data_IF_019806490599
#
_entry.id   IF_019806490599
#
_cell.length_a   1.000
_cell.length_b   1.000
_cell.length_c   1.000
_cell.angle_alpha   90.00
_cell.angle_beta   90.00
_cell.angle_gamma   90.00
#
_symmetry.space_group_name_H-M   'P 1'
#
loop_
_entity.id
_entity.type
_entity.pdbx_description
1 polymer ?
#
# COMPACT_ATOMS: atom_id res chain seq x y z
N UNK A 1 34.66 -12.74 -8.69
CA UNK A 1 33.93 -12.78 -8.41
C UNK A 1 32.23 -11.96 -8.12
N UNK A 2 31.39 -13.03 -9.04
CA UNK A 2 30.51 -12.10 -9.92
C UNK A 2 29.21 -12.76 -10.39
N UNK A 3 29.32 -14.34 -10.65
CA UNK A 3 28.84 -15.41 -11.05
C UNK A 3 27.60 -15.74 -10.00
N UNK A 4 27.77 -15.85 -9.21
CA UNK A 4 26.60 -16.08 -7.94
C UNK A 4 25.39 -15.51 -7.78
N UNK A 5 25.54 -14.06 -7.81
CA UNK A 5 24.40 -13.12 -7.74
C UNK A 5 23.64 -13.65 -9.01
N UNK A 6 23.89 -13.51 -9.74
CA UNK A 6 23.16 -13.97 -11.42
C UNK A 6 22.24 -15.02 -11.30
N UNK A 7 22.57 -16.46 -10.79
CA UNK A 7 22.26 -17.86 -11.13
C UNK A 7 21.41 -18.16 -9.89
N UNK A 8 21.09 -17.06 -8.34
CA UNK A 8 20.60 -17.49 -7.74
C UNK A 8 18.88 -16.89 -8.06
N UNK A 9 18.66 -16.28 -8.64
CA UNK A 9 17.45 -14.96 -9.24
C UNK A 9 16.27 -16.58 -9.92
N UNK A 10 16.82 -17.26 -10.61
CA UNK A 10 16.14 -18.64 -11.38
C UNK A 10 15.40 -19.50 -10.47
N UNK A 11 16.09 -19.54 -9.81
CA UNK A 11 15.72 -21.00 -8.59
C UNK A 11 14.87 -20.84 -7.67
N UNK A 12 14.90 -19.72 -7.01
CA UNK A 12 13.61 -18.95 -6.22
C UNK A 12 13.39 -17.49 -6.28
N UNK A 13 12.46 -17.75 -7.41
CA UNK A 13 12.00 -16.07 -7.56
C UNK A 13 11.41 -15.42 -6.24
N UNK A 14 10.73 -16.36 -5.48
CA UNK A 14 10.07 -15.74 -4.25
C UNK A 14 10.79 -14.88 -3.33
N UNK A 15 12.02 -15.51 -3.27
CA UNK A 15 13.06 -15.16 -2.45
C UNK A 15 14.33 -13.86 -2.97
N UNK A 16 13.66 -14.01 -4.00
CA UNK A 16 14.69 -12.57 -5.02
C UNK A 16 13.82 -11.98 -4.62
N UNK A 17 12.10 -11.58 -4.94
CA UNK A 17 11.58 -10.79 -4.46
C UNK A 17 11.29 -10.19 -3.38
N UNK A 18 11.61 -11.21 -2.40
CA UNK A 18 11.82 -11.00 -1.09
C UNK A 18 12.87 -9.91 -0.98
N UNK A 19 13.72 -10.24 -1.36
CA UNK A 19 14.72 -9.27 -1.05
C UNK A 19 14.97 -8.03 -1.54
N UNK A 20 14.14 -8.22 -2.88
CA UNK A 20 14.25 -6.19 -3.64
C UNK A 20 13.04 -5.87 -2.48
N UNK A 21 12.06 -6.90 -2.17
CA UNK A 21 11.08 -5.46 -1.03
C UNK A 21 11.90 -5.00 -0.07
N UNK A 22 12.12 -5.76 0.71
CA UNK A 22 13.56 -5.57 1.96
C UNK A 22 14.42 -4.30 1.67
N UNK A 23 15.02 -4.35 0.82
CA UNK A 23 16.04 -3.02 0.47
C UNK A 23 15.08 -1.72 -0.41
N UNK A 24 13.32 -2.04 -0.84
CA UNK A 24 13.02 -1.17 -0.83
C UNK A 24 12.54 -0.10 0.38
N UNK A 25 11.93 -1.37 1.18
CA UNK A 25 11.22 -0.84 2.13
C UNK A 25 12.80 0.46 3.06
N UNK A 26 13.63 -0.49 3.16
CA UNK A 26 14.44 0.82 3.50
C UNK A 26 15.49 1.51 2.81
N UNK A 27 14.94 1.49 1.66
CA UNK A 27 15.14 3.31 0.53
C UNK A 27 13.80 4.21 0.88
N UNK A 28 12.86 3.73 1.19
CA UNK A 28 11.49 4.22 1.42
C UNK A 28 11.62 4.62 2.91
N UNK A 29 12.02 4.16 3.66
CA UNK A 29 12.17 4.32 5.05
C UNK A 29 13.04 6.06 5.36
N UNK A 30 14.41 5.44 4.65
CA UNK A 30 15.67 6.34 4.20
C UNK A 30 14.87 8.11 4.19
N UNK A 31 14.30 8.07 2.90
CA UNK A 31 13.42 8.96 2.05
C UNK A 31 12.56 10.11 2.83
N UNK A 32 11.50 9.28 3.66
CA UNK A 32 10.76 9.57 4.70
C UNK A 32 11.81 10.64 5.63
N UNK A 33 12.49 10.38 6.07
CA UNK A 33 13.66 11.10 7.01
C UNK A 33 14.30 11.55 6.64
N UNK A 34 15.26 11.69 5.26
CA UNK A 34 15.73 12.54 4.68
C UNK A 34 14.98 13.87 4.60
N UNK A 35 13.77 14.03 3.81
CA UNK A 35 12.53 14.99 3.62
C UNK A 35 12.36 15.65 4.69
N UNK A 36 12.96 14.80 6.30
CA UNK A 36 12.58 15.84 7.14
C UNK A 36 13.18 16.47 7.84
N UNK A 37 14.40 17.35 7.17
CA UNK A 37 15.36 18.01 7.49
C UNK A 37 14.75 19.58 7.93
N UNK A 38 13.77 19.69 8.16
CA UNK A 38 12.99 21.05 8.43
C UNK A 38 12.86 21.13 10.17
N UNK A 39 13.93 21.10 10.40
CA UNK A 39 13.20 21.75 12.31
C UNK A 39 11.92 21.54 13.00
N UNK A 40 11.15 22.11 12.07
CA UNK A 40 9.48 22.53 12.48
C UNK A 40 8.59 21.80 11.61
N UNK A 41 8.85 21.26 10.25
CA UNK A 41 7.82 20.36 9.91
C UNK A 41 7.95 18.72 10.42
N UNK A 42 8.22 18.55 11.04
CA UNK A 42 8.69 17.05 11.19
C UNK A 42 8.71 16.28 10.55
N UNK A 43 8.98 15.00 10.78
CA UNK A 43 9.21 13.66 9.61
C UNK A 43 8.02 13.74 8.66
N UNK A 44 8.12 13.98 7.11
CA UNK A 44 7.11 13.90 6.07
C UNK A 44 6.66 12.62 6.33
N UNK A 45 5.17 12.77 6.10
CA UNK A 45 4.28 11.84 6.37
C UNK A 45 4.29 10.63 4.76
N UNK A 46 4.21 9.18 5.12
CA UNK A 46 4.29 8.62 3.56
C UNK A 46 2.82 9.00 2.77
N UNK A 47 2.75 9.25 1.50
CA UNK A 47 1.83 10.04 0.93
C UNK A 47 1.26 8.68 -0.41
N UNK A 48 -0.26 8.40 -0.06
CA UNK A 48 -0.62 7.88 -1.29
C UNK A 48 -1.66 8.61 -2.14
N UNK A 49 -1.52 8.59 -3.80
CA UNK A 49 -2.57 9.18 -4.37
C UNK A 49 -3.84 8.22 -4.64
N UNK A 50 -4.85 8.69 -4.34
CA UNK A 50 -6.28 7.83 -5.17
C UNK A 50 -6.25 7.57 -6.34
N UNK A 51 -6.81 7.00 -7.12
CA UNK A 51 -7.00 7.02 -8.52
C UNK A 51 -8.48 6.77 -8.98
N UNK A 52 -9.25 6.81 -10.39
CA UNK A 52 -10.28 6.70 -10.64
C UNK A 52 -10.67 5.66 -10.00
N UNK A 53 -12.46 5.06 -10.28
CA UNK A 53 -13.23 3.97 -10.01
C UNK A 53 -13.23 3.48 -11.38
N UNK A 54 -12.32 2.05 -11.29
CA UNK A 54 -12.70 0.79 -12.21
C UNK A 54 -12.28 -0.34 -12.21
N UNK A 55 -12.34 -1.24 -13.19
CA UNK A 55 -11.86 -2.68 -12.96
C UNK A 55 -10.46 -2.97 -12.61
N UNK A 56 -9.88 -4.31 -12.20
CA UNK A 56 -8.46 -4.82 -11.61
C UNK A 56 -7.40 -3.82 -12.62
N UNK A 57 -8.01 -4.00 -13.94
CA UNK A 57 -6.95 -3.25 -15.35
C UNK A 57 -6.52 -2.43 -14.82
N UNK A 58 -6.91 -1.42 -13.65
CA UNK A 58 -6.27 -0.15 -13.82
C UNK A 58 -4.73 -0.33 -13.05
N UNK A 59 -5.01 -1.16 -12.44
CA UNK A 59 -3.48 -1.80 -11.80
C UNK A 59 -2.51 -1.61 -12.93
N UNK A 60 -2.52 -2.15 -13.80
CA UNK A 60 -1.58 -2.14 -14.85
C UNK A 60 -1.00 -0.90 -15.55
N UNK A 61 -1.85 0.30 -14.98
CA UNK A 61 -1.71 1.42 -15.57
C UNK A 61 -0.24 2.08 -14.94
N UNK A 62 0.30 1.87 -13.85
CA UNK A 62 1.39 1.81 -12.65
C UNK A 62 1.85 3.40 -12.94
N UNK A 63 1.05 4.24 -12.51
CA UNK A 63 1.20 5.26 -12.98
C UNK A 63 1.98 6.26 -11.16
N UNK A 64 1.41 5.38 -9.96
CA UNK A 64 1.38 5.41 -8.70
C UNK A 64 0.74 5.83 -7.90
N UNK A 65 -0.58 5.88 -8.96
CA UNK A 65 -2.14 6.26 -8.26
C UNK A 65 -2.68 4.65 -7.89
N UNK A 66 -3.01 4.58 -6.56
CA UNK A 66 -3.97 3.69 -6.24
C UNK A 66 -5.64 3.56 -6.69
N UNK A 67 -6.24 2.88 -7.77
CA UNK A 67 -7.66 3.10 -8.91
C UNK A 67 -8.05 2.58 -7.23
N UNK A 68 -9.83 2.97 -7.26
CA UNK A 68 -10.72 1.91 -6.71
C UNK A 68 -10.77 1.20 -7.41
N UNK A 69 -11.14 0.01 -6.52
CA UNK A 69 -11.38 -1.66 -7.52
C UNK A 69 -13.23 -1.60 -7.27
N UNK A 70 -13.59 -1.79 -8.63
CA UNK A 70 -15.19 -1.96 -8.40
C UNK A 70 -15.34 -3.56 -7.97
N UNK A 71 -14.17 -4.57 -8.23
CA UNK A 71 -14.88 -5.61 -7.71
C UNK A 71 -14.93 -5.97 -6.32
N UNK A 72 -14.53 -4.77 -5.59
CA UNK A 72 -15.02 -4.86 -3.97
C UNK A 72 -16.49 -3.89 -3.83
N UNK A 73 -16.78 -3.67 -4.67
CA UNK A 73 -18.30 -2.74 -4.35
C UNK A 73 -19.28 -4.18 -4.67
N UNK A 74 -19.28 -5.18 -4.69
CA UNK A 74 -20.27 -5.94 -4.32
C UNK A 74 -20.36 -6.24 -3.58
N UNK A 75 -19.78 -5.90 -2.46
CA UNK A 75 -20.24 -5.94 -0.49
C UNK A 75 -20.38 -4.28 -0.53
N UNK A 76 -21.50 -4.71 -0.29
CA UNK A 76 -22.23 -3.16 0.46
C UNK A 76 -22.04 -2.46 1.47
N UNK A 77 -21.47 -3.53 2.42
CA UNK A 77 -20.64 -2.75 4.13
C UNK A 77 -19.70 -2.73 3.78
N UNK A 78 -18.65 -2.94 3.02
CA UNK A 78 -17.32 -3.07 2.93
C UNK A 78 -16.91 -1.52 2.15
N UNK A 79 -15.83 -0.48 2.88
CA UNK A 79 -15.26 0.69 2.44
C UNK A 79 -14.71 0.38 0.95
N UNK A 80 -14.98 1.64 0.01
CA UNK A 80 -13.66 1.33 -1.12
C UNK A 80 -12.59 1.44 -0.24
N UNK A 81 -12.15 0.16 -1.66
CA UNK A 81 -10.87 -0.26 -1.37
C UNK A 81 -10.05 0.38 -2.66
N UNK A 82 -8.72 0.78 -2.61
CA UNK A 82 -8.19 1.58 -3.14
C UNK A 82 -6.69 0.47 -3.41
N UNK A 83 -6.43 0.31 -4.84
CA UNK A 83 -5.12 -0.74 -4.78
C UNK A 83 -3.82 -0.09 -5.71
N UNK A 84 -2.49 -0.65 -5.20
CA UNK A 84 -1.93 -0.68 -6.53
C UNK A 84 -0.79 -1.56 -6.24
N UNK A 85 -0.58 -2.41 -7.30
CA UNK A 85 0.77 -3.34 -7.50
C UNK A 85 2.11 -2.64 -6.86
N UNK A 86 2.36 -3.62 -6.00
CA UNK A 86 3.96 -3.19 -5.06
C UNK A 86 5.13 -2.57 -5.71
N UNK A 87 5.30 -3.15 -7.05
CA UNK A 87 6.47 -2.67 -7.57
C UNK A 87 5.70 -1.23 -8.25
N UNK A 88 4.67 -0.89 -8.55
CA UNK A 88 3.97 0.33 -9.18
C UNK A 88 4.05 1.56 -8.02
N UNK A 89 4.43 1.44 -6.57
CA UNK A 89 4.60 2.38 -5.68
C UNK A 89 3.49 1.55 -4.35
N UNK A 90 2.34 0.68 -4.80
CA UNK A 90 2.20 -0.18 -3.57
C UNK A 90 2.59 -0.56 -2.48
N UNK A 91 3.80 -0.49 -2.63
CA UNK A 91 4.51 -1.42 -1.27
C UNK A 91 4.98 -0.44 -0.41
N UNK A 92 4.58 1.05 -0.60
CA UNK A 92 4.86 2.03 0.70
C UNK A 92 3.78 1.77 1.49
N UNK A 93 2.54 0.94 1.38
CA UNK A 93 1.77 0.46 2.75
C UNK A 93 2.16 -0.15 3.35
N UNK A 94 3.20 -1.82 3.15
CA UNK A 94 3.16 -2.75 3.76
C UNK A 94 4.07 -2.68 5.01
N UNK A 95 4.42 -1.71 5.24
CA UNK A 95 5.04 -1.43 6.55
C UNK A 95 4.57 -0.39 7.43
N UNK A 96 3.57 0.07 6.83
CA UNK A 96 2.33 0.94 8.07
C UNK A 96 1.75 -0.01 9.20
N UNK A 97 1.94 0.61 10.39
CA UNK A 97 1.11 0.20 11.89
C UNK A 97 -0.25 1.21 11.98
N UNK A 98 -0.54 0.45 13.11
CA UNK A 98 -2.21 1.30 13.38
C UNK A 98 -1.37 2.21 14.28
N UNK A 99 -1.87 3.34 14.13
CA UNK A 99 -1.33 4.45 14.51
C UNK A 99 -0.51 5.27 13.69
N UNK A 100 -0.41 4.82 12.53
CA UNK A 100 0.40 5.48 11.62
C UNK A 100 -0.33 6.67 10.56
N UNK A 101 0.36 7.86 11.02
CA UNK A 101 -0.12 9.23 9.71
C UNK A 101 0.54 9.28 9.06
N UNK A 102 -0.54 8.93 7.82
CA UNK A 102 -0.22 9.24 6.09
C UNK A 102 -0.46 10.66 5.68
N UNK A 103 -0.60 10.93 4.79
CA UNK A 103 -1.02 11.97 4.06
C UNK A 103 -1.89 11.46 2.55
N UNK A 104 -2.68 11.12 2.54
CA UNK A 104 -3.97 10.76 1.54
C UNK A 104 -4.20 12.13 0.01
N UNK A 105 -3.58 11.58 -0.86
CA UNK A 105 -3.78 12.68 -2.12
C UNK A 105 -5.15 11.91 -2.61
N UNK A 106 -6.32 13.47 -2.50
CA UNK A 106 -7.52 12.57 -3.60
C UNK A 106 -7.73 12.99 -5.05
N UNK A 107 -8.36 12.60 -5.71
CA UNK A 107 -8.00 12.38 -7.34
C UNK A 107 -8.44 14.13 -7.72
N UNK A 108 -9.25 15.00 -7.28
CA UNK A 108 -9.33 16.59 -7.26
C UNK A 108 -7.40 17.13 -6.82
N UNK A 109 -6.53 16.22 -6.36
CA UNK A 109 -5.27 16.70 -6.31
C UNK A 109 -5.07 17.83 -4.69
N UNK A 110 -6.58 17.94 -4.04
CA UNK A 110 -6.59 17.68 -2.67
C UNK A 110 -5.74 16.73 -1.48
N UNK A 111 -5.64 17.42 -0.61
CA UNK A 111 -4.69 16.55 0.34
C UNK A 111 -5.35 16.44 2.20
N UNK A 112 -4.97 15.09 1.99
CA UNK A 112 -5.43 15.67 4.16
C UNK A 112 -4.98 14.50 4.63
N UNK A 113 -4.80 14.73 5.95
CA UNK A 113 -4.36 13.50 6.98
C UNK A 113 -5.03 12.41 7.23
N UNK A 114 -4.48 11.16 7.35
CA UNK A 114 -5.19 10.25 7.77
C UNK A 114 -4.38 9.35 8.76
N UNK A 115 -5.13 8.52 9.14
CA UNK A 115 -4.54 7.82 10.50
C UNK A 115 -4.86 6.63 10.52
N UNK A 116 -3.93 5.65 10.41
CA UNK A 116 -4.31 3.91 9.96
C UNK A 116 -4.74 3.30 11.18
N UNK A 117 -5.81 2.72 11.24
CA UNK A 117 -7.35 2.51 12.27
C UNK A 117 -7.15 0.89 11.98
N UNK A 118 -6.86 -0.02 11.04
CA UNK A 118 -6.57 -1.40 11.40
C UNK A 118 -6.06 -1.42 10.13
N UNK A 119 -5.54 -2.94 9.89
CA UNK A 119 -5.12 -3.74 9.16
C UNK A 119 -4.91 -5.35 9.01
N UNK A 120 -5.02 -5.89 7.53
CA UNK A 120 -5.12 -7.20 7.91
C UNK A 120 -4.63 -7.80 6.39
N UNK A 121 -4.04 -9.36 6.71
CA UNK A 121 -2.53 -9.90 5.77
C UNK A 121 -4.39 -11.25 5.59
N UNK A 122 -4.58 -11.21 3.87
CA UNK A 122 -5.63 -12.07 3.31
C UNK A 122 -4.81 -12.72 1.97
N UNK A 123 -4.80 -14.51 2.30
CA UNK A 123 -4.47 -14.77 0.89
C UNK A 123 -4.89 -14.27 -0.02
N UNK A 124 -3.92 -14.15 -1.87
CA UNK A 124 -3.70 -13.79 -2.80
C UNK A 124 -5.07 -14.76 -3.67
N UNK A 125 -4.90 -15.74 -3.04
CA UNK A 125 -5.87 -16.72 -3.89
C UNK A 125 -6.67 -16.91 -2.65
N UNK A 126 -8.26 -17.89 -2.99
CA UNK A 126 -8.85 -18.25 -2.00
C UNK A 126 -9.67 -17.15 -1.63
N UNK A 127 -8.62 -15.85 -1.24
CA UNK A 127 -9.76 -14.86 -0.24
C UNK A 127 -11.05 -13.95 -1.14
N UNK A 128 -11.83 -14.16 0.27
CA UNK A 128 -13.23 -13.40 -0.36
C UNK A 128 -12.84 -12.15 0.27
N UNK A 129 -14.18 -10.90 -0.40
CA UNK A 129 -14.77 -9.65 0.31
C UNK A 129 -15.10 -10.10 2.13
N UNK A 130 -15.37 -11.13 1.99
CA UNK A 130 -16.48 -11.58 3.37
C UNK A 130 -14.98 -11.36 4.43
N UNK A 131 -13.88 -11.76 3.89
CA UNK A 131 -12.51 -11.76 5.07
C UNK A 131 -11.87 -10.26 4.89
N UNK A 132 -12.64 -9.10 4.45
CA UNK A 132 -12.06 -7.87 4.85
C UNK A 132 -13.13 -7.13 5.61
N UNK A 133 -14.37 -7.98 6.15
CA UNK A 133 -15.36 -7.50 6.97
C UNK A 133 -14.87 -7.12 8.04
N UNK A 134 -15.39 -6.03 8.86
CA UNK A 134 -15.23 -5.30 10.44
C UNK A 134 -13.45 -4.85 10.38
N UNK A 135 -13.14 -4.37 9.27
CA UNK A 135 -11.50 -3.69 9.14
C UNK A 135 -12.40 -2.16 9.41
N UNK A 136 -12.05 -1.60 10.64
CA UNK A 136 -12.41 0.19 11.33
C UNK A 136 -11.70 0.81 10.11
N UNK A 137 -12.25 2.16 9.22
CA UNK A 137 -11.79 3.02 7.99
C UNK A 137 -12.93 3.42 7.66
N UNK A 138 -12.81 4.52 6.93
CA UNK A 138 -13.72 4.82 6.11
C UNK A 138 -13.11 4.94 4.30
N UNK A 139 -12.10 4.52 4.28
CA UNK A 139 -11.67 3.59 3.13
C UNK A 139 -10.41 2.35 2.93
N UNK A 140 -10.05 1.59 2.35
CA UNK A 140 -9.10 0.70 2.28
C UNK A 140 -8.10 0.75 1.26
N UNK A 141 -6.46 0.69 1.67
CA UNK A 141 -5.82 0.43 0.86
C UNK A 141 -5.21 -0.72 0.39
N UNK A 142 -4.98 -1.44 -0.61
CA UNK A 142 -4.09 -2.62 -0.62
C UNK A 142 -3.32 -2.61 -1.03
N UNK A 143 -2.28 -3.27 -1.26
CA UNK A 143 -1.19 -4.21 -1.92
C UNK A 143 -0.58 -5.60 -1.53
N UNK A 144 0.56 -5.92 -2.69
CA UNK A 144 1.08 -7.67 -2.47
C UNK A 144 2.21 -7.54 -1.93
N UNK A 145 2.02 -8.64 -0.92
CA UNK A 145 4.10 -8.54 -0.03
C UNK A 145 4.84 -8.88 -1.64
N UNK A 146 6.04 -8.62 -1.54
CA UNK A 146 7.09 -9.16 -2.58
C UNK A 146 7.30 -10.94 -2.25
N UNK A 147 7.13 -11.51 -3.17
CA UNK A 147 7.62 -13.05 -2.97
C UNK A 147 6.60 -13.84 -2.44
N UNK A 148 4.99 -13.21 -1.50
CA UNK A 148 4.48 -14.10 -0.96
C UNK A 148 3.26 -14.18 -1.45
N UNK A 149 2.44 -15.15 -0.77
CA UNK A 149 0.94 -15.61 -1.28
C UNK A 149 -0.02 -14.61 -0.74
N UNK A 150 0.48 -13.73 -0.31
CA UNK A 150 -0.28 -12.68 1.04
C UNK A 150 -0.40 -11.22 0.32
N UNK A 151 -1.86 -10.71 0.36
CA UNK A 151 -2.17 -9.20 0.52
C UNK A 151 -2.31 -8.81 1.85
N UNK A 152 -1.75 -7.04 1.87
CA UNK A 152 -2.06 -6.49 2.85
C UNK A 152 -3.21 -5.24 2.33
N UNK A 153 -4.44 -5.31 3.70
CA UNK A 153 -5.00 -4.22 3.44
C UNK A 153 -4.88 -3.29 4.58
N UNK A 154 -5.36 -2.04 4.45
CA UNK A 154 -4.83 -1.27 5.61
C UNK A 154 -6.12 0.33 5.65
N UNK A 155 -6.82 -0.30 6.56
CA UNK A 155 -8.02 0.69 6.86
C UNK A 155 -7.43 2.57 7.41
N UNK A 156 -7.72 2.94 6.91
CA UNK A 156 -7.71 4.41 7.25
C UNK A 156 -8.92 5.65 7.15
N UNK A 157 -8.55 6.10 8.35
CA UNK A 157 -9.40 7.32 8.93
C UNK A 157 -9.23 9.03 8.56
N UNK A 158 -9.55 9.41 8.32
CA UNK A 158 -9.35 11.10 8.51
C UNK A 158 -9.25 11.81 10.03
N UNK A 159 -8.04 11.89 9.84
CA UNK A 159 -7.62 12.83 11.42
C UNK A 159 -8.32 14.23 11.94
N UNK A 160 -9.52 14.01 12.14
CA UNK A 160 -10.22 14.80 12.19
C UNK A 160 -9.49 16.11 12.90
N UNK A 161 -9.32 17.38 12.28
CA UNK A 161 -8.14 18.42 13.24
C UNK A 161 -10.04 18.88 14.65
N UNK A 162 -9.12 18.72 15.98
CA UNK A 162 -10.07 19.45 16.87
C UNK A 162 -9.59 20.87 17.31
#
# INVERSE_FOLDING_TARGET
MGAAALAVSVLAPDLTQQAVGQVRHVAQAVELYAESTDPVAGPALPTVRLGELGPEALLDVCDGSFPELEQYRVEATLQPVYAAHNNCGGDIILAWQVGTNVTIQQHDGSTATYVVTDSRDVGKHGSTTGDLLGLDGTLLVQSCYWGRDTMRFVALNPVTSS
#
